data_IF_471787032624
#
_entry.id   IF_471787032624
#
_cell.length_a   1.000
_cell.length_b   1.000
_cell.length_c   1.000
_cell.angle_alpha   90.00
_cell.angle_beta   90.00
_cell.angle_gamma   90.00
#
_symmetry.space_group_name_H-M   'P 1'
#
loop_
_entity.id
_entity.type
_entity.pdbx_description
1 polymer ?
#
# COMPACT_ATOMS: atom_id res chain seq x y z
N UNK A 1 -21.59 6.04 16.54
CA UNK A 1 -20.15 6.42 16.69
C UNK A 1 -19.53 5.93 17.84
N UNK A 2 -20.11 5.41 19.28
CA UNK A 2 -19.92 4.57 20.18
C UNK A 2 -19.62 2.96 20.15
N UNK A 3 -19.81 2.78 19.17
CA UNK A 3 -19.61 1.22 18.57
C UNK A 3 -18.13 1.04 17.91
N UNK A 4 -16.86 1.97 17.65
CA UNK A 4 -15.87 2.43 17.35
C UNK A 4 -15.11 2.56 18.57
N UNK A 5 -14.86 2.41 19.68
CA UNK A 5 -14.15 2.60 20.36
C UNK A 5 -13.59 1.06 20.89
N UNK A 6 -12.33 1.40 20.12
CA UNK A 6 -11.33 -0.40 20.68
C UNK A 6 -11.32 0.25 22.33
N UNK A 7 -12.14 -0.73 22.89
CA UNK A 7 -11.41 -1.27 24.39
C UNK A 7 -10.08 -1.91 24.41
N UNK A 8 -9.67 -0.80 24.89
CA UNK A 8 -7.53 -0.89 25.24
C UNK A 8 -7.39 -2.09 24.66
N UNK A 9 -7.54 -3.68 25.28
CA UNK A 9 -6.84 -4.78 24.72
C UNK A 9 -7.35 -5.50 23.69
N UNK A 10 -7.19 -5.76 22.49
CA UNK A 10 -6.83 -6.17 21.86
C UNK A 10 -6.80 -7.98 21.75
N UNK A 11 -6.30 -8.19 22.63
CA UNK A 11 -6.43 -9.72 23.06
C UNK A 11 -7.57 -10.12 23.75
N UNK A 12 -8.61 -9.22 23.86
CA UNK A 12 -9.98 -9.75 24.43
C UNK A 12 -10.76 -9.52 23.93
N UNK A 13 -11.97 -9.39 24.22
CA UNK A 13 -13.81 -8.81 23.25
C UNK A 13 -13.50 -9.86 21.61
N UNK A 14 -14.47 -9.43 21.14
CA UNK A 14 -14.96 -9.68 19.66
C UNK A 14 -14.11 -9.38 18.47
N UNK A 15 -13.59 -10.30 18.09
CA UNK A 15 -12.53 -9.98 16.72
C UNK A 15 -12.86 -9.42 15.89
N UNK A 16 -14.34 -9.54 15.81
CA UNK A 16 -14.70 -8.37 13.83
C UNK A 16 -14.93 -6.78 14.67
N UNK A 17 -15.40 -6.78 16.03
CA UNK A 17 -15.36 -5.18 15.97
C UNK A 17 -14.08 -4.57 16.34
N UNK A 18 -12.87 -5.34 16.63
CA UNK A 18 -11.52 -4.61 16.77
C UNK A 18 -11.39 -4.49 14.96
N UNK A 19 -11.31 -5.68 14.02
CA UNK A 19 -10.71 -5.39 13.22
C UNK A 19 -11.55 -4.46 12.37
N UNK A 20 -13.11 -4.60 12.31
CA UNK A 20 -14.15 -3.02 11.59
C UNK A 20 -13.19 -1.60 12.16
N UNK A 21 -12.87 -1.66 13.26
CA UNK A 21 -12.14 -0.11 14.20
C UNK A 21 -11.02 0.09 13.76
N UNK A 22 -10.28 -1.13 13.18
CA UNK A 22 -9.26 -0.98 12.42
C UNK A 22 -9.07 -0.56 10.97
N UNK A 23 -10.14 -1.45 10.19
CA UNK A 23 -10.29 -1.50 8.87
C UNK A 23 -10.84 0.30 8.61
N UNK A 24 -12.17 0.55 8.92
CA UNK A 24 -12.63 1.72 8.80
C UNK A 24 -12.29 2.69 8.98
N UNK A 25 -11.15 3.19 9.51
CA UNK A 25 -9.89 4.32 9.41
C UNK A 25 -8.73 4.32 8.46
N UNK A 26 -8.43 3.11 7.76
CA UNK A 26 -7.51 2.68 6.91
C UNK A 26 -8.39 3.18 5.37
N UNK A 27 -9.31 2.34 5.74
CA UNK A 27 -9.88 2.53 3.92
C UNK A 27 -10.26 3.86 3.95
N UNK A 28 -11.04 4.55 5.14
CA UNK A 28 -11.53 6.34 4.61
C UNK A 28 -9.84 7.29 4.68
N UNK A 29 -8.60 6.27 5.16
CA UNK A 29 -7.99 7.13 4.87
C UNK A 29 -6.99 7.05 3.28
N UNK A 30 -6.86 5.29 2.54
CA UNK A 30 -6.75 5.44 1.79
C UNK A 30 -7.62 6.14 0.33
N UNK A 31 -9.47 6.26 0.73
CA UNK A 31 -9.69 7.14 -0.11
C UNK A 31 -9.48 8.44 -0.40
N UNK A 32 -9.20 9.06 1.07
CA UNK A 32 -8.48 10.19 1.10
C UNK A 32 -7.71 10.76 -0.02
N UNK A 33 -6.96 9.26 0.16
CA UNK A 33 -5.42 9.85 -0.67
C UNK A 33 -5.42 9.44 -1.74
N UNK A 34 -6.37 8.60 -2.26
CA UNK A 34 -6.74 8.99 -3.98
C UNK A 34 -7.40 10.36 -4.03
N UNK A 35 -8.67 10.76 -3.21
CA UNK A 35 -8.79 12.14 -3.86
C UNK A 35 -8.03 12.82 -3.71
N UNK A 36 -7.00 13.15 -3.12
CA UNK A 36 -6.32 14.09 -3.45
C UNK A 36 -4.97 14.15 -4.18
N UNK A 37 -4.99 12.59 -5.24
CA UNK A 37 -3.93 12.67 -5.69
C UNK A 37 -5.04 12.73 -7.26
N UNK A 38 -6.15 12.20 -7.06
CA UNK A 38 -7.08 12.65 -8.30
C UNK A 38 -7.28 14.37 -8.35
N UNK A 39 -7.25 15.15 -7.48
CA UNK A 39 -7.41 16.40 -7.07
C UNK A 39 -5.79 17.16 -7.99
N UNK A 40 -4.57 17.05 -7.35
CA UNK A 40 -3.24 17.31 -8.33
C UNK A 40 -3.30 17.02 -9.81
N UNK A 41 -4.17 15.73 -10.07
CA UNK A 41 -4.25 14.99 -11.57
C UNK A 41 -5.15 16.25 -12.27
N UNK A 42 -6.44 16.59 -11.44
CA UNK A 42 -6.99 17.62 -12.30
C UNK A 42 -6.71 18.86 -11.93
N UNK A 43 -5.73 19.55 -11.01
CA UNK A 43 -5.54 20.49 -11.00
C UNK A 43 -4.33 20.95 -12.22
N UNK A 44 -3.22 20.23 -12.80
CA UNK A 44 -2.52 19.82 -13.18
C UNK A 44 -2.87 20.27 -14.65
N UNK A 45 -3.63 19.41 -14.91
CA UNK A 45 -4.68 18.76 -16.79
C UNK A 45 -5.15 20.25 -16.73
N UNK A 46 -6.02 20.67 -16.00
CA UNK A 46 -7.18 21.46 -16.55
C UNK A 46 -6.31 23.54 -16.27
N UNK A 47 -5.28 23.58 -15.35
CA UNK A 47 -4.86 24.99 -15.28
C UNK A 47 -3.29 25.23 -16.11
N UNK A 48 -2.38 23.95 -15.73
CA UNK A 48 -1.04 23.87 -16.27
C UNK A 48 -1.07 23.13 -18.05
N UNK A 49 -2.03 22.19 -18.32
CA UNK A 49 -1.72 21.59 -19.63
C UNK A 49 -1.66 20.67 -19.51
N UNK A 50 -1.64 19.84 -21.03
CA UNK A 50 -1.53 18.58 -21.34
C UNK A 50 0.07 18.11 -21.14
N UNK A 51 0.79 18.87 -21.40
CA UNK A 51 2.64 18.87 -21.18
C UNK A 51 2.73 18.23 -20.14
N UNK A 52 2.62 19.29 -19.02
CA UNK A 52 2.36 19.24 -17.50
C UNK A 52 1.58 17.98 -16.88
N UNK A 53 0.70 17.71 -17.10
CA UNK A 53 -0.01 16.56 -17.22
C UNK A 53 0.41 15.08 -17.55
N UNK A 54 1.43 15.27 -18.67
CA UNK A 54 2.05 14.16 -19.27
C UNK A 54 3.85 13.95 -18.10
N UNK A 55 3.94 14.94 -18.15
CA UNK A 55 5.31 14.89 -17.09
C UNK A 55 5.11 14.80 -16.01
N UNK A 56 3.97 14.72 -15.04
CA UNK A 56 3.17 14.22 -13.90
C UNK A 56 2.98 13.01 -13.61
N UNK A 57 1.87 12.80 -14.90
CA UNK A 57 1.93 11.03 -15.22
C UNK A 57 2.93 10.23 -15.43
N UNK A 58 4.20 10.02 -16.30
CA UNK A 58 5.40 9.68 -16.29
C UNK A 58 6.20 9.61 -15.32
N UNK A 59 5.58 10.30 -14.05
CA UNK A 59 6.47 9.83 -12.93
C UNK A 59 5.85 8.75 -11.92
N UNK A 60 4.59 8.39 -11.95
CA UNK A 60 4.30 7.62 -11.40
C UNK A 60 4.49 6.60 -10.76
N UNK A 61 5.29 5.89 -12.29
CA UNK A 61 5.80 4.56 -11.89
C UNK A 61 6.85 4.96 -10.98
N UNK A 62 7.61 6.02 -11.06
CA UNK A 62 8.66 5.86 -9.75
C UNK A 62 8.53 6.06 -8.56
N UNK A 63 7.44 7.05 -8.34
CA UNK A 63 6.86 7.50 -7.59
C UNK A 63 5.89 5.84 -6.75
N UNK A 64 5.11 5.17 -7.26
CA UNK A 64 4.72 4.32 -6.81
C UNK A 64 5.70 3.36 -6.26
N UNK A 65 6.79 2.59 -7.00
CA UNK A 65 7.94 1.90 -6.76
C UNK A 65 8.61 2.87 -5.26
N UNK A 66 8.71 3.54 -5.13
CA UNK A 66 9.43 4.59 -3.74
C UNK A 66 8.80 4.27 -3.06
N UNK A 67 7.29 4.54 -3.05
CA UNK A 67 6.23 4.21 -1.94
C UNK A 67 5.92 3.34 -1.53
N UNK A 68 5.72 2.10 -2.91
CA UNK A 68 6.00 0.61 -2.12
C UNK A 68 7.25 0.27 -1.39
N UNK A 69 8.40 0.77 -1.28
CA UNK A 69 9.37 0.35 -0.53
C UNK A 69 9.23 0.96 0.90
N UNK A 70 8.82 2.08 0.77
CA UNK A 70 8.82 2.72 2.20
C UNK A 70 7.53 1.97 3.03
N UNK A 71 6.24 1.60 2.48
CA UNK A 71 5.29 0.88 2.91
C UNK A 71 6.01 -0.35 3.63
N UNK A 72 6.52 -1.05 2.48
CA UNK A 72 7.36 -2.60 2.71
C UNK A 72 8.21 -2.56 4.31
N UNK A 73 9.01 -1.47 4.44
CA UNK A 73 9.65 -1.38 5.60
C UNK A 73 9.14 -0.89 6.54
N UNK A 74 8.42 -0.23 6.40
CA UNK A 74 7.31 0.37 7.51
C UNK A 74 6.08 -0.66 7.91
N UNK A 75 5.90 -1.62 7.00
CA UNK A 75 5.01 -3.08 7.74
C UNK A 75 5.86 -3.94 8.69
N UNK A 76 7.13 -3.96 8.53
CA UNK A 76 8.31 -4.57 9.25
C UNK A 76 8.58 -4.03 10.78
N UNK A 77 8.85 -2.56 10.81
CA UNK A 77 8.61 -2.04 11.95
C UNK A 77 7.43 -2.11 12.71
N UNK A 78 6.06 -1.68 11.75
CA UNK A 78 4.74 -2.14 12.53
C UNK A 78 4.21 -3.72 13.14
N UNK A 79 4.88 -4.44 12.68
CA UNK A 79 4.93 -5.82 13.00
C UNK A 79 6.08 -6.70 14.56
N UNK A 80 6.81 -5.78 14.32
CA UNK A 80 8.12 -5.76 15.72
C UNK A 80 7.27 -5.19 16.62
N UNK A 81 6.95 -3.84 16.33
CA UNK A 81 6.55 -3.20 17.42
C UNK A 81 4.99 -3.44 17.68
N UNK A 82 4.35 -3.78 17.02
CA UNK A 82 2.93 -4.60 17.40
C UNK A 82 3.28 -6.19 18.04
N UNK A 83 4.18 -6.87 18.36
CA UNK A 83 4.78 -8.18 18.70
C UNK A 83 5.29 -7.31 20.27
N UNK A 84 5.90 -6.59 20.16
CA UNK A 84 6.49 -6.05 21.39
C UNK A 84 4.99 -5.95 22.41
N UNK A 85 4.72 -4.78 21.73
CA UNK A 85 3.06 -4.14 22.54
C UNK A 85 2.31 -5.78 23.32
N UNK A 86 2.02 -6.23 22.20
CA UNK A 86 0.96 -7.42 22.57
C UNK A 86 2.18 -8.21 23.72
N UNK A 87 2.89 -8.67 24.00
CA UNK A 87 3.84 -9.05 24.92
C UNK A 87 3.92 -8.35 26.14
N UNK A 88 3.76 -7.06 25.96
CA UNK A 88 3.97 -6.25 27.20
C UNK A 88 5.50 -5.82 27.35
N UNK A 89 5.90 -6.00 26.43
CA UNK A 89 7.84 -5.41 26.44
C UNK A 89 8.23 -4.09 26.37
N UNK A 90 7.52 -3.24 27.57
CA UNK A 90 7.84 -2.08 26.70
C UNK A 90 9.07 -1.19 26.66
N UNK A 91 10.08 -2.09 27.15
CA UNK A 91 11.63 -1.58 26.93
C UNK A 91 11.70 -1.56 25.92
N UNK A 92 11.45 -2.81 25.02
CA UNK A 92 11.93 -3.45 23.98
C UNK A 92 10.39 -2.36 22.81
N UNK A 93 9.15 -2.21 23.10
CA UNK A 93 8.61 -1.22 22.38
C UNK A 93 9.36 -0.21 22.38
N UNK A 94 9.89 0.37 23.24
CA UNK A 94 10.74 1.59 23.26
C UNK A 94 11.89 1.87 22.36
N UNK A 95 12.57 0.92 22.30
CA UNK A 95 13.83 0.66 21.79
C UNK A 95 13.22 0.44 20.27
N UNK A 96 12.65 -0.04 19.89
CA UNK A 96 11.90 -0.53 18.55
C UNK A 96 11.43 0.81 18.29
N UNK A 97 10.57 1.56 18.77
CA UNK A 97 10.14 2.82 18.20
C UNK A 97 11.72 3.91 17.85
N UNK A 98 12.08 3.93 19.15
CA UNK A 98 13.46 4.74 18.96
C UNK A 98 14.02 4.51 17.56
N UNK A 99 14.27 3.21 16.90
CA UNK A 99 15.20 2.46 16.18
C UNK A 99 14.16 3.13 15.06
N UNK A 100 12.73 2.85 14.78
CA UNK A 100 12.24 2.98 13.64
C UNK A 100 12.27 4.30 13.84
N UNK A 101 12.38 5.28 13.98
CA UNK A 101 12.24 6.57 13.93
C UNK A 101 13.64 6.83 13.40
N UNK A 102 14.48 6.51 13.75
CA UNK A 102 15.92 6.65 13.42
C UNK A 102 16.41 6.45 12.15
N UNK A 103 15.89 5.14 11.99
CA UNK A 103 15.78 4.22 10.61
C UNK A 103 15.04 4.96 9.46
N UNK A 104 14.23 5.43 9.70
CA UNK A 104 13.46 6.60 9.06
C UNK A 104 14.18 7.72 8.47
N UNK A 105 14.84 8.42 8.87
CA UNK A 105 15.52 9.45 9.14
C UNK A 105 16.91 9.21 7.67
N UNK A 106 17.21 7.78 7.88
CA UNK A 106 18.34 7.79 7.51
C UNK A 106 18.01 6.83 5.92
N UNK A 107 16.78 6.39 5.91
CA UNK A 107 16.41 5.82 4.29
C UNK A 107 15.82 6.92 4.42
N UNK A 108 15.05 7.85 4.07
CA UNK A 108 14.51 8.89 3.51
C UNK A 108 15.74 9.83 3.57
N UNK A 109 17.15 10.20 3.87
CA UNK A 109 18.13 10.57 3.56
C UNK A 109 19.03 9.95 2.22
N UNK A 110 18.65 8.90 2.76
CA UNK A 110 18.87 7.94 1.14
C UNK A 110 18.41 7.98 0.07
N UNK A 111 17.28 7.95 -0.06
CA UNK A 111 16.47 8.44 -1.32
C UNK A 111 16.15 9.39 -1.53
N UNK A 112 16.34 10.66 -0.49
CA UNK A 112 16.61 11.54 -0.84
C UNK A 112 17.69 12.31 -2.09
N UNK A 113 19.31 11.63 -1.63
CA UNK A 113 19.94 12.16 -1.95
C UNK A 113 20.15 10.77 -3.75
N UNK A 114 19.92 9.72 -3.33
CA UNK A 114 20.05 8.70 -4.62
C UNK A 114 19.19 9.05 -5.87
N UNK A 115 17.56 9.18 -5.13
CA UNK A 115 15.91 10.19 -5.62
C UNK A 115 16.89 10.99 -6.61
N UNK A 116 17.50 11.92 -6.40
CA UNK A 116 17.34 13.21 -6.59
C UNK A 116 18.15 13.19 -7.96
N UNK A 117 19.86 12.47 -7.37
CA UNK A 117 20.78 12.69 -8.62
C UNK A 117 20.14 11.33 -9.71
N UNK A 118 19.45 10.17 -9.11
CA UNK A 118 19.19 9.05 -10.57
C UNK A 118 17.98 9.62 -11.12
N UNK A 119 17.27 10.71 -10.97
CA UNK A 119 16.09 11.14 -11.29
C UNK A 119 16.11 10.96 -12.83
N UNK A 120 17.53 11.53 -13.16
CA UNK A 120 17.39 12.04 -15.11
C UNK A 120 17.34 10.60 -15.53
N UNK A 121 18.40 9.93 -15.28
CA UNK A 121 18.71 8.31 -15.70
C UNK A 121 17.03 7.52 -15.57
N UNK A 122 16.54 7.37 -14.64
CA UNK A 122 15.57 6.73 -14.37
C UNK A 122 14.44 7.07 -15.36
N UNK A 123 13.90 8.02 -15.95
CA UNK A 123 13.19 9.09 -16.81
C UNK A 123 13.60 8.59 -17.71
N UNK A 124 14.55 8.76 -18.16
CA UNK A 124 15.31 8.33 -19.51
C UNK A 124 15.05 6.97 -19.42
N UNK A 125 15.63 5.69 -19.02
CA UNK A 125 15.31 4.11 -18.71
C UNK A 125 13.26 4.07 -19.22
N UNK A 126 12.91 5.12 -18.69
CA UNK A 126 11.35 4.84 -18.71
C UNK A 126 11.28 5.01 -19.58
N UNK A 127 11.38 5.83 -21.02
CA UNK A 127 11.38 6.33 -22.24
C UNK A 127 10.33 7.34 -22.30
N UNK A 128 10.47 8.40 -21.45
CA UNK A 128 10.11 9.65 -20.69
C UNK A 128 9.61 10.42 -22.31
N UNK A 129 9.17 11.20 -22.86
CA UNK A 129 9.06 11.70 -24.20
C UNK A 129 9.53 13.20 -23.72
N UNK A 130 10.28 14.04 -24.91
CA UNK A 130 11.55 14.62 -24.57
C UNK A 130 10.73 16.57 -24.65
N UNK A 131 9.69 16.24 -24.85
CA UNK A 131 8.68 17.38 -24.47
C UNK A 131 8.23 17.72 -23.06
N UNK A 132 8.01 16.39 -22.24
CA UNK A 132 7.70 16.38 -21.04
C UNK A 132 8.70 16.03 -19.71
N UNK A 133 9.91 15.54 -20.43
CA UNK A 133 11.43 15.25 -19.70
C UNK A 133 11.24 16.16 -19.04
N UNK A 134 11.46 17.67 -18.96
CA UNK A 134 12.16 19.04 -18.23
C UNK A 134 11.06 18.62 -17.09
N UNK A 135 10.08 18.94 -17.05
CA UNK A 135 8.88 18.81 -16.19
C UNK A 135 9.04 17.88 -15.35
N UNK A 136 9.19 16.72 -15.88
CA UNK A 136 8.59 14.97 -15.05
C UNK A 136 10.20 15.34 -13.98
N UNK A 137 11.46 15.76 -14.80
CA UNK A 137 12.55 15.54 -13.86
C UNK A 137 12.57 16.70 -12.55
N UNK A 138 12.27 18.34 -13.10
CA UNK A 138 12.08 19.19 -11.85
C UNK A 138 10.98 18.43 -10.87
N UNK A 139 9.63 17.89 -11.28
CA UNK A 139 8.85 17.12 -10.32
C UNK A 139 9.70 16.35 -9.70
N UNK A 140 9.96 15.26 -9.73
CA UNK A 140 10.83 14.23 -9.07
C UNK A 140 11.82 14.69 -8.07
N UNK A 141 12.84 15.76 -8.75
CA UNK A 141 13.55 16.42 -7.72
C UNK A 141 13.13 16.84 -6.64
N UNK A 142 12.23 17.87 -6.89
CA UNK A 142 11.18 18.18 -5.55
C UNK A 142 10.90 17.23 -5.21
N UNK A 143 10.27 16.02 -5.54
CA UNK A 143 9.30 15.03 -4.60
C UNK A 143 10.39 14.09 -3.74
N UNK A 144 11.60 14.06 -4.60
CA UNK A 144 12.68 13.48 -3.93
C UNK A 144 13.40 14.37 -2.90
N UNK A 145 13.17 15.64 -2.85
CA UNK A 145 13.94 16.54 -1.18
C UNK A 145 12.37 16.12 -0.35
N UNK A 146 11.38 15.57 -0.47
CA UNK A 146 10.77 15.49 0.45
C UNK A 146 10.44 14.03 0.73
N UNK A 147 11.65 13.22 0.72
CA UNK A 147 11.63 11.56 0.95
C UNK A 147 11.94 11.27 2.90
N UNK A 148 12.48 12.45 3.42
CA UNK A 148 12.87 12.12 5.01
C UNK A 148 11.42 12.45 5.36
N UNK A 149 10.30 13.79 5.56
CA UNK A 149 9.60 13.59 5.91
C UNK A 149 8.76 12.36 5.31
N UNK A 150 8.30 12.31 3.95
CA UNK A 150 7.34 11.16 3.50
C UNK A 150 7.50 9.34 4.16
N UNK A 151 9.12 9.25 4.56
CA UNK A 151 9.60 8.43 5.39
C UNK A 151 9.08 8.22 6.43
N UNK A 152 9.33 9.03 7.50
CA UNK A 152 8.90 9.50 8.88
C UNK A 152 7.39 9.05 9.30
N UNK A 153 6.60 10.06 7.80
CA UNK A 153 5.33 9.70 8.21
C UNK A 153 5.01 8.51 8.03
N UNK A 154 5.43 7.65 6.57
CA UNK A 154 4.85 5.98 7.06
C UNK A 154 5.74 5.08 8.23
N UNK A 155 6.54 5.64 9.27
CA UNK A 155 7.25 5.14 9.92
C UNK A 155 6.61 5.10 11.25
N UNK A 156 6.44 6.79 11.35
CA UNK A 156 5.40 7.03 12.28
C UNK A 156 4.13 6.65 12.65
N UNK A 157 3.64 6.22 11.72
CA UNK A 157 1.80 5.83 11.62
C UNK A 157 2.23 4.75 11.76
N UNK A 158 3.23 3.62 11.08
CA UNK A 158 3.11 2.54 11.38
C UNK A 158 3.75 2.22 12.86
N UNK A 159 4.06 3.22 13.69
CA UNK A 159 4.10 3.14 15.24
C UNK A 159 2.29 3.08 15.74
N UNK A 160 2.27 4.25 15.35
CA UNK A 160 0.36 4.44 16.18
C UNK A 160 -0.66 3.20 15.32
N UNK A 161 -0.14 2.69 14.35
CA UNK A 161 -0.84 1.11 13.87
C UNK A 161 -0.57 0.00 14.48
N UNK A 162 0.58 -0.14 14.47
CA UNK A 162 1.23 -1.53 15.52
C UNK A 162 0.05 -1.36 17.07
N UNK A 163 0.49 -0.07 17.85
CA UNK A 163 -0.15 -0.09 18.93
C UNK A 163 -1.83 -0.54 19.27
N UNK A 164 -2.38 0.08 18.28
CA UNK A 164 -4.00 -0.07 17.85
C UNK A 164 -4.44 1.49 17.33
N UNK A 165 -3.60 2.75 17.15
CA UNK A 165 -4.71 3.80 17.23
C UNK A 165 -4.03 4.01 15.62
N UNK A 166 -5.57 3.46 14.64
CA UNK A 166 -5.63 3.91 13.24
C UNK A 166 -6.62 5.29 13.38
N UNK A 167 -6.67 5.97 14.20
CA UNK A 167 -7.02 7.20 14.02
C UNK A 167 -6.67 8.25 13.86
N UNK A 168 -5.53 8.67 14.60
CA UNK A 168 -4.83 9.66 14.00
C UNK A 168 -3.67 9.59 13.39
N UNK A 169 -3.36 8.71 12.87
CA UNK A 169 -2.82 8.66 11.06
C UNK A 169 -4.06 8.94 10.47
N UNK A 170 -5.27 8.96 10.36
CA UNK A 170 -6.73 9.31 9.84
C UNK A 170 -6.34 10.81 9.52
N UNK A 171 -7.13 11.15 10.49
CA UNK A 171 -6.58 12.96 10.95
C UNK A 171 -5.52 13.30 10.19
N UNK A 172 -4.13 12.92 10.74
CA UNK A 172 -3.05 13.55 9.90
C UNK A 172 -2.96 13.83 8.33
N UNK A 173 -3.71 12.52 7.71
CA UNK A 173 -3.91 12.18 6.44
C UNK A 173 -5.17 13.24 5.77
N UNK A 174 -5.87 13.30 6.60
CA UNK A 174 -6.84 14.53 6.01
C UNK A 174 -6.37 16.21 5.98
N UNK A 175 -5.62 15.86 7.59
CA UNK A 175 -5.14 17.76 7.26
C UNK A 175 -3.79 17.88 6.28
N UNK A 176 -3.29 17.01 5.54
CA UNK A 176 -2.35 16.82 4.64
C UNK A 176 -2.72 17.12 3.71
N UNK A 177 -4.10 16.17 3.55
CA UNK A 177 -5.06 16.35 2.03
C UNK A 177 -5.48 17.46 1.64
N UNK A 178 -5.89 18.32 2.79
CA UNK A 178 -6.52 19.46 2.79
C UNK A 178 -5.50 20.57 2.56
N UNK A 179 -4.17 20.36 3.39
CA UNK A 179 -3.22 20.98 2.82
C UNK A 179 -2.55 21.05 1.84
N UNK A 180 -2.38 19.96 0.93
CA UNK A 180 -1.88 19.49 -0.62
C UNK A 180 -3.04 20.52 -1.59
N UNK A 181 -4.04 20.36 -1.11
CA UNK A 181 -5.53 20.82 -2.14
C UNK A 181 -4.79 22.35 -2.11
N UNK A 182 -5.26 22.91 -0.91
CA UNK A 182 -5.28 24.49 -0.83
C UNK A 182 -3.89 24.80 -1.60
N UNK A 183 -2.50 24.25 -1.12
CA UNK A 183 -1.66 24.58 -1.99
C UNK A 183 -1.55 24.66 -3.13
N UNK A 184 -1.68 23.16 -4.10
CA UNK A 184 -1.45 23.21 -5.26
C UNK A 184 -2.54 24.51 -5.78
N UNK A 185 -3.84 24.87 -5.54
CA UNK A 185 -4.30 25.81 -5.67
C UNK A 185 -3.72 27.16 -6.01
N UNK A 186 -3.02 27.30 -4.57
CA UNK A 186 -2.55 28.62 -4.60
C UNK A 186 -1.13 28.61 -5.52
N UNK A 187 -0.31 27.63 -5.33
CA UNK A 187 0.90 27.71 -6.32
C UNK A 187 0.78 27.56 -7.68
N UNK A 188 -0.09 27.15 -8.03
CA UNK A 188 -0.48 26.95 -9.56
C UNK A 188 -1.32 27.96 -9.87
N UNK A 189 -2.36 28.55 -9.03
CA UNK A 189 -3.31 29.67 -9.80
C UNK A 189 -2.51 31.40 -9.22
N UNK A 190 -2.47 31.10 -8.42
CA UNK A 190 -1.91 32.58 -7.50
C UNK A 190 -0.26 32.98 -8.53
N UNK A 191 0.57 31.83 -7.80
CA UNK A 191 1.94 32.01 -7.69
C UNK A 191 2.86 31.37 -9.49
N UNK A 192 1.69 30.36 -9.89
CA UNK A 192 1.73 30.61 -11.74
C UNK A 192 3.20 29.19 -11.73
N UNK A 193 3.48 28.80 -10.65
CA UNK A 193 3.97 27.69 -10.43
C UNK A 193 4.70 26.20 -11.40
N UNK A 194 3.84 26.43 -12.27
CA UNK A 194 3.58 24.84 -12.84
C UNK A 194 3.18 23.67 -12.29
N UNK A 195 4.41 22.42 -13.14
CA UNK A 195 4.71 21.44 -12.47
C UNK A 195 5.48 21.82 -10.95
N UNK A 196 5.91 23.09 -10.79
CA UNK A 196 6.86 23.11 -9.45
C UNK A 196 6.23 23.24 -8.29
N UNK A 197 4.89 23.84 -8.56
CA UNK A 197 3.87 24.00 -8.07
C UNK A 197 3.34 23.03 -6.76
N UNK A 198 3.07 22.06 -7.60
CA UNK A 198 2.60 21.03 -7.49
C UNK A 198 3.00 19.68 -6.43
N UNK A 199 4.73 19.46 -7.03
CA UNK A 199 5.38 19.10 -6.25
C UNK A 199 5.96 19.60 -4.98
N UNK A 200 5.93 21.19 -4.71
CA UNK A 200 6.16 21.63 -3.38
C UNK A 200 4.81 21.70 -2.47
N UNK A 201 3.69 21.55 -3.00
CA UNK A 201 2.54 21.23 -2.37
C UNK A 201 2.64 19.91 -1.74
N UNK A 202 2.89 18.76 -2.48
CA UNK A 202 3.19 17.54 -2.10
C UNK A 202 3.76 17.76 -1.09
N UNK A 203 4.90 18.16 -1.35
CA UNK A 203 6.28 17.97 -0.44
C UNK A 203 5.60 18.97 1.23
N UNK A 204 5.45 20.08 0.67
CA UNK A 204 4.92 20.82 2.45
C UNK A 204 3.65 20.12 2.98
N UNK A 205 2.89 19.15 2.43
CA UNK A 205 1.85 18.57 3.25
C UNK A 205 2.60 16.87 3.56
N UNK A 206 3.65 16.41 3.34
CA UNK A 206 4.43 15.37 3.52
C UNK A 206 5.00 15.69 4.98
N UNK A 207 5.49 17.45 4.93
CA UNK A 207 6.24 17.73 5.92
C UNK A 207 5.34 17.95 6.92
N UNK A 208 3.88 18.42 6.63
CA UNK A 208 2.72 18.78 7.78
C UNK A 208 2.76 17.06 8.88
N UNK A 209 2.30 16.52 7.35
CA UNK A 209 1.72 14.84 8.02
C UNK A 209 3.07 14.36 8.86
N UNK A 210 4.30 14.69 8.49
CA UNK A 210 5.33 14.06 9.14
C UNK A 210 5.79 14.93 10.90
N UNK A 211 5.65 15.62 10.86
CA UNK A 211 5.81 17.24 12.05
C UNK A 211 4.23 16.93 12.79
N UNK A 212 3.13 16.58 12.63
CA UNK A 212 1.98 15.88 13.24
C UNK A 212 2.07 14.41 13.98
N UNK A 213 2.77 13.55 13.30
CA UNK A 213 2.73 12.27 13.94
C UNK A 213 3.96 12.39 14.92
N UNK A 214 5.07 13.01 14.59
CA UNK A 214 6.01 13.04 15.46
C UNK A 214 5.81 13.93 16.44
N UNK A 215 4.95 15.08 16.83
CA UNK A 215 4.61 15.89 18.16
C UNK A 215 3.31 14.66 18.59
N UNK A 216 2.29 13.76 17.34
CA UNK A 216 1.59 13.20 18.90
C UNK A 216 2.62 12.01 19.56
N UNK A 217 3.74 11.50 19.15
CA UNK A 217 4.40 10.54 19.64
C UNK A 217 4.82 10.86 20.34
N UNK A 218 5.45 12.17 20.28
CA UNK A 218 6.28 13.29 21.36
C UNK A 218 5.36 13.35 22.77
N UNK A 219 3.81 13.67 22.25
CA UNK A 219 3.46 14.39 23.62
C UNK A 219 2.22 13.06 23.46
N UNK A 220 2.20 12.16 23.50
CA UNK A 220 1.64 10.65 24.28
C UNK A 220 1.86 10.61 25.74
N UNK A 221 2.08 11.14 26.82
CA UNK A 221 2.71 11.18 27.93
C UNK A 221 2.73 9.57 29.07
N UNK A 222 1.30 9.10 28.76
CA UNK A 222 1.39 8.22 29.79
C UNK A 222 1.38 6.88 28.70
N UNK A 223 1.70 6.76 27.40
CA UNK A 223 2.02 5.97 26.45
C UNK A 223 3.68 4.89 26.43
N UNK A 224 3.19 3.49 26.59
CA UNK A 224 4.97 2.95 26.52
C UNK A 224 5.35 3.32 25.59
N UNK A 225 5.16 3.48 24.18
CA UNK A 225 5.68 4.29 22.97
C UNK A 225 6.04 5.51 22.90
N UNK A 226 5.87 6.10 23.76
CA UNK A 226 6.43 7.63 23.39
C UNK A 226 7.64 8.14 22.87
N UNK A 227 7.86 8.43 22.72
CA UNK A 227 9.06 9.36 21.13
C UNK A 227 9.52 10.14 22.08
N UNK A 228 11.49 10.12 22.21
CA UNK A 228 12.68 11.32 22.88
C UNK A 228 13.44 11.26 22.22
N UNK A 229 13.24 12.22 21.07
CA UNK A 229 14.09 12.44 19.89
C UNK A 229 15.83 12.75 20.41
N UNK A 230 16.09 13.09 21.99
CA UNK A 230 17.12 12.83 22.26
C UNK A 230 17.89 11.44 22.63
N UNK A 231 16.94 10.46 22.44
CA UNK A 231 16.92 8.66 23.04
C UNK A 231 17.04 8.17 21.41
N UNK A 232 17.46 8.68 20.70
CA UNK A 232 17.15 8.08 19.04
C UNK A 232 18.63 7.27 19.11
N UNK A 233 18.64 5.82 19.07
CA UNK A 233 19.53 5.10 19.20
C UNK A 233 19.15 4.00 18.44
N UNK A 234 20.33 3.25 17.38
CA UNK A 234 20.31 1.90 16.48
C UNK A 234 20.31 0.85 17.69
N UNK A 235 19.65 -0.23 18.05
CA UNK A 235 19.44 -1.21 18.35
C UNK A 235 19.62 -2.38 17.10
N UNK A 236 20.70 -3.36 17.54
CA UNK A 236 20.62 -4.37 16.91
C UNK A 236 19.68 -5.12 16.43
N UNK A 237 18.68 -5.88 17.67
CA UNK A 237 17.89 -6.42 17.44
C UNK A 237 16.51 -5.89 16.59
N UNK A 238 15.69 -4.78 17.08
CA UNK A 238 14.74 -4.01 16.43
C UNK A 238 15.53 -4.37 14.96
N UNK A 239 16.28 -3.52 14.65
CA UNK A 239 17.10 -3.41 13.01
C UNK A 239 16.77 -4.73 12.36
N UNK A 240 17.49 -5.82 13.32
CA UNK A 240 17.08 -6.92 12.43
C UNK A 240 15.53 -7.58 12.62
N UNK A 241 14.77 -6.81 13.52
CA UNK A 241 13.00 -7.76 13.10
C UNK A 241 12.51 -6.74 12.12
N UNK A 242 12.77 -5.50 12.49
CA UNK A 242 12.52 -4.73 10.85
C UNK A 242 12.52 -5.06 9.72
N UNK A 243 13.98 -5.58 9.26
CA UNK A 243 14.12 -5.68 8.10
C UNK A 243 14.23 -7.30 7.32
N UNK A 244 14.18 -8.07 8.48
CA UNK A 244 13.84 -9.23 7.92
C UNK A 244 12.11 -9.61 7.89
N UNK A 245 11.61 -8.81 8.15
CA UNK A 245 10.22 -8.74 7.56
C UNK A 245 9.65 -7.66 6.51
N UNK A 246 10.73 -6.53 6.58
CA UNK A 246 10.26 -4.75 5.83
C UNK A 246 11.28 -5.19 4.57
N UNK A 247 12.09 -6.16 4.68
CA UNK A 247 13.01 -6.15 3.19
C UNK A 247 12.03 -7.19 2.33
N UNK A 248 11.56 -8.31 2.49
CA UNK A 248 10.77 -9.05 1.93
C UNK A 248 9.41 -8.12 1.34
N UNK A 249 9.05 -7.80 1.93
CA UNK A 249 7.97 -6.80 1.60
C UNK A 249 7.99 -5.53 0.88
N UNK A 250 8.70 -5.44 1.21
CA UNK A 250 9.54 -3.90 0.10
C UNK A 250 10.12 -4.67 -1.35
N UNK A 251 10.12 -5.67 -1.50
CA UNK A 251 10.88 -6.68 -2.54
C UNK A 251 9.38 -7.24 -3.36
N UNK A 252 8.32 -7.92 -2.44
CA UNK A 252 7.44 -7.78 -3.26
C UNK A 252 6.44 -6.61 -3.74
N UNK A 253 6.19 -5.48 -3.08
CA UNK A 253 5.99 -4.65 -3.72
C UNK A 253 6.58 -4.27 -5.41
N UNK A 254 7.47 -4.19 -4.96
CA UNK A 254 8.70 -3.72 -6.15
C UNK A 254 8.75 -5.07 -7.17
N UNK A 255 8.61 -6.18 -7.21
CA UNK A 255 7.85 -6.78 -7.80
C UNK A 255 6.67 -7.12 -8.77
N UNK A 256 5.39 -6.69 -7.90
CA UNK A 256 4.22 -6.74 -8.05
C UNK A 256 4.18 -5.14 -9.03
N UNK A 257 4.84 -4.20 -8.91
CA UNK A 257 5.19 -2.94 -9.80
C UNK A 257 5.52 -2.73 -11.02
N UNK A 258 6.45 -3.88 -10.72
CA UNK A 258 7.48 -4.07 -11.93
C UNK A 258 6.56 -5.04 -13.26
N UNK A 259 5.80 -6.36 -12.48
CA UNK A 259 4.88 -7.09 -13.14
C UNK A 259 3.95 -6.64 -13.90
N UNK A 260 3.21 -5.20 -13.34
CA UNK A 260 2.01 -4.24 -13.87
C UNK A 260 2.69 -3.62 -14.97
N UNK A 261 4.09 -2.93 -15.11
CA UNK A 261 4.47 -2.76 -16.07
C UNK A 261 4.12 -3.35 -17.54
N UNK A 262 5.00 -4.37 -17.20
CA UNK A 262 4.39 -5.55 -18.41
C UNK A 262 3.18 -6.13 -18.90
N UNK A 263 2.36 -5.95 -17.99
CA UNK A 263 0.53 -5.59 -18.10
C UNK A 263 0.82 -4.96 -19.24
N UNK A 264 0.73 -3.38 -18.59
CA UNK A 264 0.92 -2.56 -19.37
C UNK A 264 1.15 -2.45 -20.82
N UNK A 265 2.23 -2.80 -20.46
CA UNK A 265 3.46 -2.91 -22.19
C UNK A 265 2.26 -4.10 -22.93
N UNK A 266 1.57 -5.18 -22.42
CA UNK A 266 0.77 -5.92 -23.19
C UNK A 266 -0.39 -4.97 -23.28
N UNK A 267 -1.20 -4.21 -22.44
CA UNK A 267 -2.09 -3.80 -22.98
C UNK A 267 -1.79 -2.76 -24.07
N UNK A 268 -1.33 -2.15 -24.25
CA UNK A 268 -1.09 -1.11 -24.93
C UNK A 268 -0.77 -1.64 -26.67
N UNK A 269 -0.27 -2.78 -26.81
CA UNK A 269 -0.37 -3.75 -28.01
C UNK A 269 -1.23 -4.02 -28.45
N UNK A 270 -2.68 -3.46 -27.84
CA UNK A 270 -4.17 -3.52 -28.24
C UNK A 270 -4.60 -2.53 -29.39
N UNK A 271 -5.87 -2.61 -29.52
CA UNK A 271 -6.58 -0.85 -29.79
C UNK A 271 -7.07 0.09 -28.81
N UNK A 272 -6.65 0.85 -29.58
CA UNK A 272 -7.56 2.51 -28.41
C UNK A 272 -8.57 2.07 -27.40
N UNK A 273 -8.81 1.38 -28.09
CA UNK A 273 -10.87 1.18 -27.45
C UNK A 273 -10.07 0.26 -26.28
N UNK A 274 -9.86 -0.88 -26.54
CA UNK A 274 -9.40 -1.79 -25.36
C UNK A 274 -8.35 -1.25 -24.46
N UNK A 275 -7.24 0.17 -24.89
CA UNK A 275 -6.47 0.77 -23.71
C UNK A 275 -7.67 1.67 -22.99
N UNK A 276 -8.66 2.32 -23.45
CA UNK A 276 -9.36 2.98 -22.92
C UNK A 276 -10.48 2.45 -21.43
N UNK A 277 -10.63 0.87 -22.48
CA UNK A 277 -11.29 -0.26 -21.43
C UNK A 277 -10.84 -0.44 -20.53
N UNK A 278 -9.40 -0.56 -20.46
CA UNK A 278 -8.71 -0.95 -19.20
C UNK A 278 -8.32 -0.02 -18.47
N UNK A 279 -8.32 1.02 -18.98
CA UNK A 279 -8.08 1.91 -17.96
C UNK A 279 -9.32 2.67 -17.31
N UNK A 280 -10.56 2.92 -17.98
CA UNK A 280 -11.96 2.63 -17.08
C UNK A 280 -12.00 1.48 -16.17
N UNK A 281 -11.81 0.38 -16.54
CA UNK A 281 -11.76 -0.85 -15.41
C UNK A 281 -10.60 -0.48 -14.33
N UNK A 282 -9.93 -0.26 -14.60
CA UNK A 282 -8.59 -0.10 -13.05
C UNK A 282 -9.03 0.91 -12.49
N UNK A 283 -9.76 2.07 -12.84
CA UNK A 283 -10.51 3.24 -12.10
C UNK A 283 -11.76 2.27 -11.30
N UNK A 284 -12.33 1.46 -11.78
CA UNK A 284 -13.81 0.87 -10.89
C UNK A 284 -12.58 -0.21 -10.01
N UNK A 285 -11.97 -0.35 -9.99
CA UNK A 285 -10.63 -1.69 -9.23
C UNK A 285 -10.06 -1.19 -8.44
N UNK A 286 -9.71 0.04 -8.64
CA UNK A 286 -9.08 0.83 -7.22
C UNK A 286 -9.99 0.53 -5.90
N UNK A 287 -11.50 0.47 -5.62
CA UNK A 287 -12.31 -0.15 -4.90
C UNK A 287 -11.66 -1.02 -3.87
N UNK A 288 -11.60 -2.50 -5.02
CA UNK A 288 -11.55 -3.79 -4.45
C UNK A 288 -10.16 -3.43 -3.78
N UNK A 289 -9.34 -3.07 -4.33
CA UNK A 289 -7.49 -3.08 -3.66
C UNK A 289 -7.58 -2.17 -2.31
N UNK A 290 -8.48 -0.67 -2.14
CA UNK A 290 -8.58 -0.14 -1.32
C UNK A 290 -9.11 -0.85 -0.04
N UNK A 291 -10.44 -1.70 0.08
CA UNK A 291 -10.66 -2.65 0.69
C UNK A 291 -10.16 -4.18 1.08
N UNK A 292 -9.14 -4.54 0.37
CA UNK A 292 -8.21 -5.64 0.90
C UNK A 292 -7.02 -5.13 1.55
N UNK A 293 -6.48 -4.31 1.32
CA UNK A 293 -5.07 -3.34 1.57
C UNK A 293 -5.24 -3.20 3.30
N UNK A 294 -6.40 -2.31 3.47
CA UNK A 294 -7.27 -2.03 4.54
C UNK A 294 -6.98 -3.18 5.35
N UNK A 295 -7.89 -3.93 4.86
CA UNK A 295 -8.36 -5.42 6.09
C UNK A 295 -7.09 -5.81 6.35
N UNK A 296 -6.23 -6.45 5.52
CA UNK A 296 -4.56 -7.08 5.22
C UNK A 296 -4.35 -6.03 6.41
N UNK A 297 -3.70 -5.24 6.35
CA UNK A 297 -3.42 -4.00 7.46
C UNK A 297 -4.08 -4.21 8.53
N UNK A 298 -5.00 -4.37 8.96
CA UNK A 298 -5.87 -4.73 10.05
C UNK A 298 -5.61 -5.98 10.56
N UNK A 299 -5.52 -6.61 10.10
CA UNK A 299 -5.23 -8.20 10.06
C UNK A 299 -3.86 -8.40 10.23
N UNK A 300 -2.79 -7.83 9.72
CA UNK A 300 -1.05 -7.73 9.94
C UNK A 300 -0.81 -7.25 11.48
N UNK A 301 -1.77 -5.79 11.94
CA UNK A 301 -1.39 -5.19 13.40
C UNK A 301 -1.85 -6.18 14.78
N UNK A 302 -3.56 -7.12 14.36
CA UNK A 302 -4.24 -7.76 14.80
C UNK A 302 -3.34 -8.99 15.51
N UNK A 303 -2.59 -9.67 14.22
CA UNK A 303 -2.20 -10.41 14.32
C UNK A 303 -0.99 -10.87 15.19
N UNK A 304 0.11 -9.61 14.75
CA UNK A 304 1.36 -8.89 15.36
C UNK A 304 1.11 -9.44 16.78
N UNK A 305 0.00 -8.42 17.39
CA UNK A 305 -0.14 -8.27 18.89
C UNK A 305 -0.79 -9.75 19.15
N UNK A 306 -1.64 -10.61 18.97
CA UNK A 306 -1.84 -11.38 19.28
C UNK A 306 -0.98 -12.59 19.39
N UNK A 307 0.39 -12.31 18.56
CA UNK A 307 1.28 -13.59 18.33
C UNK A 307 2.09 -12.83 19.94
N UNK A 308 2.22 -11.60 19.64
CA UNK A 308 3.38 -11.05 21.27
C UNK A 308 2.65 -11.59 22.49
N UNK A 309 1.33 -11.59 22.06
CA UNK A 309 0.74 -12.20 23.67
C UNK A 309 0.66 -13.58 23.76
N UNK A 310 1.34 -14.43 22.88
CA UNK A 310 0.93 -15.72 22.50
C UNK A 310 -0.70 -16.62 22.91
N UNK A 311 -1.27 -15.58 22.21
CA UNK A 311 -2.84 -16.05 22.11
C UNK A 311 -2.93 -16.74 19.77
N UNK A 312 -2.52 -17.51 20.30
CA UNK A 312 -2.32 -18.26 18.58
C UNK A 312 -3.64 -18.81 18.58
N UNK A 313 -4.51 -19.36 18.97
CA UNK A 313 -5.78 -19.59 18.28
C UNK A 313 -6.58 -18.12 18.17
N UNK A 314 -6.39 -17.30 19.04
CA UNK A 314 -6.71 -15.88 18.87
C UNK A 314 -6.77 -15.42 17.20
N UNK A 315 -5.50 -15.67 17.34
CA UNK A 315 -4.65 -15.36 16.07
C UNK A 315 -5.07 -16.12 14.27
N UNK A 316 -5.37 -17.29 14.71
CA UNK A 316 -6.26 -18.25 13.57
C UNK A 316 -7.45 -17.82 13.51
N UNK A 317 -8.47 -17.48 14.85
CA UNK A 317 -9.59 -17.15 14.85
C UNK A 317 -9.85 -15.71 13.85
N UNK A 318 -8.93 -14.97 14.24
CA UNK A 318 -9.25 -13.48 13.14
C UNK A 318 -8.76 -13.71 11.94
N UNK A 319 -7.87 -14.76 11.42
CA UNK A 319 -7.94 -14.98 10.04
C UNK A 319 -9.32 -15.37 9.88
N UNK A 320 -9.75 -16.48 9.95
CA UNK A 320 -10.93 -16.82 9.86
C UNK A 320 -12.25 -15.68 9.59
N UNK A 321 -12.42 -14.72 10.68
CA UNK A 321 -13.08 -13.82 10.63
C UNK A 321 -12.80 -12.61 9.98
N UNK A 322 -11.90 -12.39 9.45
CA UNK A 322 -11.43 -11.90 8.43
C UNK A 322 -11.88 -12.10 7.37
N UNK A 323 -11.47 -13.35 6.67
CA UNK A 323 -11.68 -14.28 5.57
C UNK A 323 -13.34 -13.92 5.19
N UNK A 324 -14.16 -14.17 6.62
CA UNK A 324 -15.50 -14.29 6.21
C UNK A 324 -16.00 -13.07 5.80
N UNK A 325 -15.45 -12.01 6.83
CA UNK A 325 -15.59 -10.40 6.30
C UNK A 325 -15.44 -10.29 5.05
N UNK A 326 -14.69 -9.84 5.01
CA UNK A 326 -13.57 -9.92 3.49
C UNK A 326 -14.65 -10.64 1.86
N UNK A 327 -15.19 -12.03 1.87
CA UNK A 327 -15.68 -12.36 0.96
C UNK A 327 -16.92 -12.18 1.22
N UNK A 328 -17.70 -11.69 2.24
CA UNK A 328 -19.17 -10.71 2.27
C UNK A 328 -18.88 -9.06 1.73
N UNK A 329 -17.49 -8.71 1.81
CA UNK A 329 -17.56 -7.26 1.45
C UNK A 329 -17.17 -7.33 -0.16
N UNK A 330 -16.31 -8.47 -0.52
CA UNK A 330 -15.52 -8.96 -2.13
C UNK A 330 -17.13 -9.18 -2.77
N UNK A 331 -17.64 -10.25 -2.35
CA UNK A 331 -19.49 -10.24 -2.99
C UNK A 331 -19.87 -9.26 -2.85
N UNK A 332 -20.54 -8.45 -2.25
CA UNK A 332 -21.54 -7.18 -2.35
C UNK A 332 -20.32 -6.07 -2.91
N UNK A 333 -19.01 -5.55 -2.97
CA UNK A 333 -18.78 -4.85 -4.31
C UNK A 333 -18.83 -5.61 -5.48
N UNK A 334 -18.42 -6.71 -5.76
CA UNK A 334 -18.48 -7.57 -7.28
C UNK A 334 -20.05 -7.41 -7.24
N UNK A 335 -20.86 -7.48 -7.01
CA UNK A 335 -22.28 -7.88 -7.43
C UNK A 335 -22.57 -6.46 -7.71
N UNK A 336 -22.33 -5.42 -6.64
CA UNK A 336 -22.48 -4.00 -7.43
C UNK A 336 -22.26 -3.50 -8.15
N UNK A 337 -20.51 -4.23 -8.92
CA UNK A 337 -20.02 -3.88 -9.94
C UNK A 337 -20.20 -4.42 -11.12
N UNK A 338 -20.89 -6.00 -11.10
CA UNK A 338 -20.92 -6.51 -11.81
C UNK A 338 -22.80 -6.04 -12.72
N UNK A 339 -23.60 -5.63 -12.30
CA UNK A 339 -25.39 -5.16 -12.28
C UNK A 339 -24.76 -4.14 -12.65
N UNK A 340 -24.16 -3.67 -12.13
CA UNK A 340 -23.99 -1.98 -12.75
C UNK A 340 -22.75 -1.41 -13.60
N UNK A 341 -22.64 -2.65 -14.26
CA UNK A 341 -21.39 -2.83 -15.13
C UNK A 341 -21.26 -1.41 -15.96
N UNK A 342 -22.56 -1.35 -17.09
CA UNK A 342 -22.67 -0.07 -17.99
C UNK A 342 -22.60 0.96 -17.83
N UNK A 343 -23.46 1.15 -16.67
CA UNK A 343 -23.52 3.05 -15.78
C UNK A 343 -22.29 2.84 -15.43
N UNK A 344 -21.13 2.45 -15.17
CA UNK A 344 -19.93 2.84 -14.04
C UNK A 344 -19.03 2.71 -15.00
N UNK A 345 -18.86 1.87 -16.60
CA UNK A 345 -17.90 1.72 -16.72
C UNK A 345 -18.08 3.46 -17.93
N UNK A 346 -19.80 3.47 -18.24
CA UNK A 346 -20.23 4.63 -18.99
C UNK A 346 -20.01 6.01 -18.74
N UNK A 347 -19.82 5.82 -17.22
CA UNK A 347 -19.55 7.13 -16.66
C UNK A 347 -17.81 7.75 -16.74
N UNK A 348 -16.94 6.33 -17.02
CA UNK A 348 -15.90 7.16 -17.57
C UNK A 348 -15.64 7.16 -19.20
N UNK A 349 -16.25 6.64 -20.18
CA UNK A 349 -16.21 6.93 -21.58
C UNK A 349 -17.46 6.22 -22.01
N UNK A 350 -18.56 7.08 -22.57
CA UNK A 350 -19.45 6.90 -22.77
C UNK A 350 -19.56 6.49 -24.83
N UNK A 351 -18.48 6.29 -25.04
CA UNK A 351 -18.35 5.46 -26.50
C UNK A 351 -18.57 3.84 -26.56
N UNK A 352 -19.59 3.76 -27.50
CA UNK A 352 -19.88 2.40 -27.33
C UNK A 352 -18.75 0.93 -27.37
N UNK A 353 -17.93 1.45 -28.23
CA UNK A 353 -17.16 0.55 -28.28
C UNK A 353 -16.48 0.15 -27.65
N UNK A 354 -15.50 1.10 -26.35
CA UNK A 354 -15.20 1.00 -25.40
C UNK A 354 -15.88 0.40 -23.91
N UNK A 355 -17.36 0.88 -23.99
CA UNK A 355 -18.49 0.34 -23.54
C UNK A 355 -18.22 -1.33 -23.53
N UNK A 356 -18.14 -1.77 -24.48
CA UNK A 356 -18.93 -3.04 -25.11
C UNK A 356 -17.53 -3.94 -24.40
N UNK A 357 -16.36 -3.60 -24.49
CA UNK A 357 -14.81 -4.23 -23.91
C UNK A 357 -14.90 -3.73 -22.98
N UNK A 358 -15.28 -2.71 -22.21
CA UNK A 358 -14.75 -2.22 -20.43
C UNK A 358 -16.07 -3.19 -19.77
N UNK A 359 -17.74 -3.72 -20.32
CA UNK A 359 -18.49 -4.37 -19.47
C UNK A 359 -18.01 -5.90 -19.43
N UNK A 360 -17.74 -6.22 -20.85
CA UNK A 360 -16.65 -7.90 -21.05
C UNK A 360 -15.78 -7.80 -19.93
N UNK A 361 -14.69 -6.61 -19.98
CA UNK A 361 -13.77 -6.93 -18.66
C UNK A 361 -14.47 -6.82 -17.14
N UNK A 362 -15.11 -5.83 -17.07
CA UNK A 362 -15.58 -6.32 -15.13
C UNK A 362 -15.99 -7.74 -15.18
N UNK A 363 -17.35 -7.52 -16.24
CA UNK A 363 -17.87 -8.99 -15.94
C UNK A 363 -17.05 -10.13 -15.95
N UNK A 364 -16.18 -10.55 -16.70
CA UNK A 364 -15.04 -11.54 -16.35
C UNK A 364 -14.33 -11.12 -14.75
N UNK A 365 -13.70 -10.40 -14.50
CA UNK A 365 -12.36 -9.86 -13.76
C UNK A 365 -13.39 -9.75 -11.83
N UNK A 366 -14.65 -9.00 -12.26
CA UNK A 366 -15.01 -8.58 -11.50
C UNK A 366 -15.59 -9.78 -10.00
N UNK A 367 -15.94 -10.90 -10.48
CA UNK A 367 -16.30 -12.51 -9.88
C UNK A 367 -15.44 -13.10 -9.45
N UNK A 368 -14.08 -12.97 -10.08
CA UNK A 368 -12.69 -13.42 -9.51
C UNK A 368 -12.18 -12.87 -8.63
N UNK A 369 -12.63 -11.84 -8.07
CA UNK A 369 -11.40 -10.96 -7.03
C UNK A 369 -11.86 -12.04 -5.48
N UNK A 370 -12.86 -13.01 -5.28
CA UNK A 370 -13.01 -13.69 -4.24
C UNK A 370 -11.71 -14.50 -4.25
N UNK A 371 -10.92 -14.97 -4.91
CA UNK A 371 -9.82 -15.73 -5.37
C UNK A 371 -8.53 -15.22 -4.90
N UNK A 372 -8.36 -13.74 -4.94
CA UNK A 372 -7.26 -13.11 -4.20
C UNK A 372 -7.52 -12.83 -2.53
N UNK A 373 -8.08 -13.19 -2.05
CA UNK A 373 -8.45 -12.90 -0.75
C UNK A 373 -7.88 -13.30 0.20
N UNK A 374 -7.45 -14.82 -0.28
CA UNK A 374 -6.60 -15.50 0.47
C UNK A 374 -5.04 -15.44 0.55
N UNK A 375 -4.63 -15.11 -0.57
CA UNK A 375 -3.02 -14.40 -1.13
C UNK A 375 -2.71 -12.95 0.35
N UNK A 376 -3.71 -11.97 0.49
CA UNK A 376 -3.21 -11.11 0.76
C UNK A 376 -3.46 -11.02 2.63
N UNK A 377 -4.87 -11.90 2.88
CA UNK A 377 -5.07 -11.70 4.21
C UNK A 377 -3.95 -13.12 5.02
N UNK A 378 -3.89 -14.11 4.25
CA UNK A 378 -2.94 -15.29 4.96
C UNK A 378 -1.83 -14.96 5.01
N UNK A 379 -0.78 -13.94 3.66
CA UNK A 379 0.24 -13.36 3.92
C UNK A 379 0.65 -12.39 4.95
N UNK A 380 -0.66 -11.13 5.50
CA UNK A 380 -1.15 -10.41 6.53
C UNK A 380 -0.97 -10.98 7.74
N UNK A 381 -1.47 -12.27 8.18
CA UNK A 381 -1.63 -12.84 8.82
C UNK A 381 -0.13 -13.70 9.46
N UNK A 382 0.19 -14.21 8.55
CA UNK A 382 1.93 -14.98 8.88
C UNK A 382 2.95 -13.84 8.84
N UNK A 383 2.80 -12.64 7.66
CA UNK A 383 3.64 -11.65 8.14
C UNK A 383 3.50 -10.93 9.93
N UNK A 384 2.12 -10.93 10.30
CA UNK A 384 2.25 -10.65 11.50
C UNK A 384 3.06 -11.36 12.64
N UNK A 385 2.95 -12.45 12.26
CA UNK A 385 3.36 -13.53 13.21
C UNK A 385 5.14 -13.09 12.72
N UNK A 386 5.90 -12.68 12.16
CA UNK A 386 6.79 -12.15 11.94
C UNK A 386 7.88 -12.84 10.97
N UNK A 387 6.71 -13.90 10.26
CA UNK A 387 7.34 -14.68 8.79
C UNK A 387 7.03 -14.16 7.51
N UNK A 388 7.95 -13.39 6.99
CA UNK A 388 7.50 -12.30 5.85
C UNK A 388 7.98 -13.14 4.28
N UNK A 389 9.31 -14.15 4.78
CA UNK A 389 10.07 -14.52 3.79
C UNK A 389 9.52 -15.37 2.10
N UNK A 390 8.82 -16.44 2.93
CA UNK A 390 8.30 -17.34 2.45
C UNK A 390 6.51 -16.82 1.84
N UNK A 391 5.69 -16.50 2.19
CA UNK A 391 4.74 -15.70 1.38
C UNK A 391 5.18 -14.78 0.43
N UNK A 392 5.87 -14.23 0.91
CA UNK A 392 6.56 -13.49 -0.47
C UNK A 392 7.03 -13.97 -1.46
N UNK A 393 7.95 -15.07 -1.31
CA UNK A 393 8.49 -15.87 -2.44
C UNK A 393 7.05 -16.22 -3.18
N UNK A 394 6.31 -16.99 -2.17
CA UNK A 394 4.83 -17.87 -2.95
C UNK A 394 4.09 -16.95 -3.88
N UNK A 395 3.73 -15.61 -3.47
CA UNK A 395 3.51 -14.29 -3.72
C UNK A 395 3.85 -13.76 -4.99
N UNK A 396 5.34 -13.91 -5.27
CA UNK A 396 6.24 -12.89 -6.45
C UNK A 396 6.32 -14.22 -7.31
N UNK A 397 6.27 -15.81 -6.82
CA UNK A 397 6.47 -16.34 -8.21
C UNK A 397 4.93 -17.17 -8.55
N UNK A 398 4.16 -16.95 -7.79
CA UNK A 398 2.81 -17.00 -8.42
C UNK A 398 1.99 -16.00 -8.73
N UNK A 399 2.37 -14.46 -8.80
CA UNK A 399 1.60 -13.40 -9.05
C UNK A 399 2.51 -12.64 -10.30
N UNK A 400 3.46 -13.03 -9.55
CA UNK A 400 4.29 -12.01 -10.93
C UNK A 400 5.28 -13.06 -11.91
N UNK A 401 5.92 -14.08 -11.55
CA UNK A 401 6.76 -15.20 -12.28
C UNK A 401 6.14 -15.75 -13.46
N UNK A 402 4.49 -16.43 -12.69
CA UNK A 402 3.75 -17.34 -13.21
C UNK A 402 2.92 -16.49 -14.15
N UNK A 403 2.33 -15.15 -13.66
CA UNK A 403 1.99 -13.90 -14.79
C UNK A 403 2.60 -13.29 -15.62
N UNK A 404 3.95 -13.04 -15.89
CA UNK A 404 4.92 -12.87 -16.70
C UNK A 404 5.15 -14.64 -17.67
N UNK A 405 5.56 -15.25 -17.52
CA UNK A 405 4.93 -16.53 -18.34
C UNK A 405 3.88 -17.08 -19.12
N UNK A 406 2.73 -16.33 -18.27
CA UNK A 406 1.93 -16.16 -19.11
C UNK A 406 1.39 -15.56 -20.31
N UNK A 407 1.96 -14.30 -20.06
CA UNK A 407 2.10 -13.25 -20.95
C UNK A 407 3.26 -13.52 -22.18
N UNK A 408 3.94 -13.88 -21.85
CA UNK A 408 5.12 -14.19 -22.66
C UNK A 408 4.58 -16.12 -23.71
N UNK A 409 4.07 -16.70 -23.15
CA UNK A 409 3.96 -17.98 -23.96
C UNK A 409 2.37 -17.97 -24.41
N UNK A 410 1.34 -17.56 -23.44
CA UNK A 410 0.09 -17.77 -23.82
C UNK A 410 -0.52 -16.84 -24.49
N UNK A 411 -0.12 -15.72 -24.32
CA UNK A 411 -1.37 -14.24 -25.17
C UNK A 411 -0.70 -14.20 -26.63
N UNK A 412 0.65 -14.26 -26.69
CA UNK A 412 0.77 -14.29 -27.98
C UNK A 412 0.23 -15.54 -29.43
N UNK A 413 0.05 -16.61 -28.49
CA UNK A 413 -0.97 -17.67 -29.09
C UNK A 413 -2.60 -16.98 -29.75
N UNK A 414 -2.79 -17.01 -28.58
CA UNK A 414 -4.46 -16.23 -28.36
C UNK A 414 -4.49 -14.81 -28.35
N UNK A 415 -4.16 -13.61 -28.97
CA UNK A 415 -3.86 -12.31 -29.02
C UNK A 415 -5.27 -11.89 -28.66
N UNK A 416 -5.71 -11.58 -27.35
CA UNK A 416 -7.11 -11.29 -27.55
C UNK A 416 -7.05 -10.57 -25.82
N UNK A 417 -7.73 -9.47 -25.51
CA UNK A 417 -7.62 -8.77 -24.10
C UNK A 417 -7.96 -9.49 -23.33
N UNK A 418 -8.73 -10.56 -23.43
CA UNK A 418 -9.26 -11.68 -22.22
C UNK A 418 -8.27 -12.38 -21.91
N UNK A 419 -7.53 -12.95 -23.07
CA UNK A 419 -5.92 -13.65 -22.66
C UNK A 419 -5.61 -12.97 -21.85
N UNK A 420 -5.34 -11.54 -21.93
CA UNK A 420 -4.31 -11.05 -20.61
C UNK A 420 -5.08 -10.68 -19.54
N UNK A 421 -6.77 -10.71 -19.27
CA UNK A 421 -7.36 -10.21 -18.24
C UNK A 421 -7.51 -11.88 -17.33
N UNK A 422 -7.65 -13.09 -18.10
CA UNK A 422 -7.47 -14.06 -17.70
C UNK A 422 -6.01 -14.75 -16.81
N UNK A 423 -5.18 -14.25 -16.88
CA UNK A 423 -3.97 -14.40 -16.30
C UNK A 423 -3.98 -13.78 -14.86
N UNK A 424 -5.15 -12.86 -14.21
CA UNK A 424 -5.30 -12.11 -13.04
C UNK A 424 -5.51 -14.08 -12.18
N UNK A 425 -6.93 -13.94 -12.68
CA UNK A 425 -7.98 -15.34 -12.10
C UNK A 425 -7.26 -17.06 -11.65
N UNK A 426 -5.94 -16.85 -12.99
CA UNK A 426 -5.82 -17.97 -12.75
C UNK A 426 -4.58 -18.12 -12.00
N UNK A 427 -3.39 -16.40 -12.32
CA UNK A 427 -2.46 -16.81 -11.15
C UNK A 427 -2.61 -16.59 -9.26
N UNK A 428 -4.09 -15.63 -9.25
CA UNK A 428 -4.49 -15.64 -8.43
C UNK A 428 -5.19 -17.23 -7.45
N UNK A 429 -5.76 -18.17 -8.26
CA UNK A 429 -6.35 -19.37 -7.79
C UNK A 429 -4.94 -20.03 -6.96
N UNK A 430 -4.19 -19.94 -7.98
CA UNK A 430 -2.59 -21.12 -7.73
C UNK A 430 -1.98 -20.35 -6.71
N UNK A 431 -1.69 -19.40 -6.90
CA UNK A 431 -1.05 -18.71 -5.77
C UNK A 431 -2.23 -18.63 -4.40
N UNK A 432 -3.46 -18.40 -4.37
CA UNK A 432 -4.11 -18.60 -2.74
C UNK A 432 -4.40 -20.28 -2.50
N UNK A 433 -3.75 -21.37 -3.00
CA UNK A 433 -4.08 -22.40 -3.38
C UNK A 433 -2.70 -22.87 -2.28
N UNK A 434 -1.52 -22.30 -3.16
CA UNK A 434 -0.14 -22.52 -2.14
C UNK A 434 -0.02 -21.87 -1.11
N UNK A 435 -0.42 -20.39 -0.87
CA UNK A 435 -0.77 -19.47 0.42
C UNK A 435 -0.68 -20.37 1.36
N UNK A 436 -2.25 -20.99 1.03
CA UNK A 436 -2.98 -21.94 1.69
C UNK A 436 -2.71 -23.09 2.51
N UNK A 437 -1.93 -24.09 1.24
CA UNK A 437 -1.44 -25.08 1.75
C UNK A 437 0.00 -24.59 2.80
N UNK A 438 0.86 -23.31 2.34
CA UNK A 438 1.93 -23.32 3.30
C UNK A 438 0.76 -22.88 4.61
N UNK A 439 -0.13 -21.97 5.03
CA UNK A 439 -0.78 -21.66 6.27
C UNK A 439 -1.17 -22.68 7.07
N UNK A 440 -1.51 -24.14 6.40
CA UNK A 440 -2.00 -24.76 6.84
C UNK A 440 -1.05 -26.03 7.52
N UNK A 441 -0.18 -26.39 6.67
CA UNK A 441 0.94 -27.33 7.05
C UNK A 441 2.07 -26.39 7.03
N UNK A 442 2.53 -25.03 6.92
CA UNK A 442 3.51 -24.72 7.08
C UNK A 442 3.81 -24.04 8.92
N UNK A 443 5.45 -24.44 8.96
CA UNK A 443 6.01 -24.03 10.48
C UNK A 443 5.86 -22.53 10.71
N UNK A 444 4.56 -21.67 10.40
CA UNK A 444 4.70 -20.39 10.70
C UNK A 444 4.14 -19.90 12.05
N UNK A 445 3.79 -20.43 12.84
CA UNK A 445 3.23 -20.24 13.99
C UNK A 445 3.99 -20.86 14.76
N UNK A 446 5.34 -20.80 14.97
CA UNK A 446 6.36 -21.61 16.19
C UNK A 446 6.47 -20.60 17.39
N UNK A 447 6.56 -21.00 18.68
CA UNK A 447 7.01 -20.14 19.59
C UNK A 447 8.23 -19.65 19.54
N UNK A 448 8.31 -18.64 19.98
CA UNK A 448 9.29 -17.97 19.93
C UNK A 448 11.05 -18.43 20.98
N UNK A 449 10.14 -19.11 21.82
CA UNK A 449 10.80 -20.10 22.75
C UNK A 449 12.38 -20.82 21.93
N UNK A 450 11.39 -21.49 20.66
CA UNK A 450 12.37 -22.20 20.23
C UNK A 450 13.26 -21.62 19.08
N UNK A 451 13.22 -20.85 18.85
CA UNK A 451 14.50 -20.29 17.78
C UNK A 451 15.52 -19.48 18.75
N UNK A 452 15.43 -19.28 19.69
CA UNK A 452 16.77 -18.45 20.92
C UNK A 452 17.81 -19.41 21.27
N UNK A 453 17.53 -21.25 21.48
CA UNK A 453 18.16 -22.10 21.66
C UNK A 453 19.02 -22.84 20.42
N UNK A 454 18.06 -22.26 18.81
CA UNK A 454 18.91 -22.94 17.62
C UNK A 454 19.93 -21.76 17.04
N UNK A 455 20.09 -21.14 17.88
CA UNK A 455 21.43 -19.72 17.27
C UNK A 455 22.37 -19.67 18.44
#
# INVERSE_FOLDING_TARGET
MRLLRPSGDITQGAIWKHLLAFFVPLWFGTFFQQLYNTVDTLVVGRFVGKVALAAVGSTGALVNLTVGIFTGLASGAVVAIAQHYGARRWEDLRKGVHTAMLLSLLIGAFFMVAGFFLTPWALRALGTRADAFPGAELYLKIYFLGMIPNVVYNMGTGVLRAVGDFRRPLYFLIAASVCNIVLDLVLVLCFRLDVAGVAIATVCSQVLSAVLVVVSLMRSETAPYRFFPRQMRLYAEPIHSILVIGVPTALQSVMYSASNLFIQAAINSFSTDAVAAWTAYGKLDVFFWMTITAMSQSLTTFAGQNYGAGQYERLKQSVRVSTAMMAGFTLAISAAMFLLARPLVAFFCPDDDVLAIGIELVRFLVPTYITYILIELLTGAIRGAGKSLIPMVISVLGVCVLRLAWLFFVVPVHHTLLMVAASYPITWTITSAAIWIYYRFGHWLEPREKTVQKA
#
